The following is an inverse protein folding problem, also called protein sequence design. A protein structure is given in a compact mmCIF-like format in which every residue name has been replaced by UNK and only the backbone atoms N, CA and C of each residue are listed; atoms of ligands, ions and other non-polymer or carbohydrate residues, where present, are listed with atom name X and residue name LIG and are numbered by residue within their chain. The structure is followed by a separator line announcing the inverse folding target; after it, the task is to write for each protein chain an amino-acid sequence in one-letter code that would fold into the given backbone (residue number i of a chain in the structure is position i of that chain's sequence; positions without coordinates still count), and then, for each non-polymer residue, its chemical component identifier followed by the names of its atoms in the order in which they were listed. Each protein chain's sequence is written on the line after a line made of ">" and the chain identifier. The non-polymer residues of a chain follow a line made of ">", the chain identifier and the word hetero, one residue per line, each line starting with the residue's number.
data_IF_989175346809
#
_entry.id   IF_989175346809
#
_cell.length_a   1.000
_cell.length_b   1.000
_cell.length_c   1.000
_cell.angle_alpha   90.00
_cell.angle_beta   90.00
_cell.angle_gamma   90.00
#
_symmetry.space_group_name_H-M   'P 1'
#
loop_
_entity.id
_entity.type
_entity.pdbx_description
1 polymer ?
#
# COMPACT_ATOMS: atom_id res chain seq x y z
N UNK A 1 28.49 -24.06 -6.73
CA UNK A 1 26.87 -23.84 -6.36
C UNK A 1 26.65 -22.83 -6.07
N UNK A 2 25.54 -21.83 -6.85
CA UNK A 2 25.20 -20.45 -6.90
C UNK A 2 24.29 -20.44 -5.85
N UNK A 3 24.81 -20.08 -5.06
CA UNK A 3 23.13 -19.30 -3.72
C UNK A 3 21.94 -18.70 -4.36
N UNK A 4 20.89 -19.23 -3.99
CA UNK A 4 19.72 -18.48 -4.59
C UNK A 4 19.94 -17.13 -4.40
N UNK A 5 19.83 -16.24 -5.46
CA UNK A 5 19.50 -14.78 -5.43
C UNK A 5 18.55 -14.59 -4.21
N UNK A 6 18.41 -14.16 -3.28
CA UNK A 6 17.08 -13.78 -2.55
C UNK A 6 16.28 -12.89 -3.54
N UNK A 7 14.90 -13.92 -3.86
CA UNK A 7 13.88 -12.56 -4.42
C UNK A 7 13.64 -11.44 -3.45
N UNK A 8 14.02 -10.55 -4.34
CA UNK A 8 13.83 -9.13 -3.52
C UNK A 8 12.88 -8.74 -2.47
N UNK A 9 13.69 -8.68 -1.24
CA UNK A 9 12.80 -9.30 0.03
C UNK A 9 11.93 -7.68 -0.24
N UNK A 10 10.27 -7.46 -0.19
CA UNK A 10 10.11 -6.18 -0.26
C UNK A 10 10.87 -5.71 1.31
N UNK A 11 10.97 -4.01 0.75
CA UNK A 11 11.63 -2.82 1.97
C UNK A 11 10.38 -3.15 3.39
N UNK A 12 10.67 -3.37 4.25
CA UNK A 12 9.24 -3.46 5.44
C UNK A 12 9.08 -2.24 5.89
N UNK A 13 9.95 -1.43 6.06
CA UNK A 13 10.19 0.04 6.62
C UNK A 13 9.59 1.18 5.44
N UNK A 14 10.15 0.80 4.46
CA UNK A 14 9.48 1.75 3.29
C UNK A 14 8.15 1.75 3.05
N UNK A 15 7.51 0.11 3.67
CA UNK A 15 6.12 0.19 3.50
C UNK A 15 5.30 0.57 4.77
N UNK A 16 6.01 0.36 5.63
CA UNK A 16 5.32 1.30 7.02
C UNK A 16 5.16 2.98 6.91
N UNK A 17 6.44 3.28 6.59
CA UNK A 17 6.42 4.70 5.74
C UNK A 17 5.31 5.14 5.27
N UNK A 18 5.06 3.63 4.01
CA UNK A 18 4.10 4.61 3.11
C UNK A 18 2.67 4.17 3.70
N UNK A 19 1.56 3.04 4.66
CA UNK A 19 1.36 3.19 4.87
C UNK A 19 0.51 3.86 6.24
N UNK A 20 1.79 4.63 6.98
CA UNK A 20 1.20 5.82 7.81
C UNK A 20 0.63 7.14 6.86
N UNK A 21 1.40 6.92 5.54
CA UNK A 21 1.23 8.57 4.91
C UNK A 21 0.09 8.06 4.61
N UNK A 22 -0.33 6.88 3.51
CA UNK A 22 -1.81 6.57 3.52
C UNK A 22 -2.86 6.48 4.15
N UNK A 23 -2.47 6.33 5.74
CA UNK A 23 -3.51 6.79 6.38
C UNK A 23 -3.75 7.95 7.03
N UNK A 24 -2.66 9.04 7.03
CA UNK A 24 -2.94 10.57 7.21
C UNK A 24 -3.58 10.78 6.18
N UNK A 25 -3.47 10.55 4.69
CA UNK A 25 -4.33 11.14 3.71
C UNK A 25 -5.54 11.34 3.59
N UNK A 26 -5.57 9.75 4.11
CA UNK A 26 -6.97 8.68 3.95
C UNK A 26 -8.44 9.62 4.92
N UNK A 27 -7.46 9.98 6.09
CA UNK A 27 -7.87 10.60 7.64
C UNK A 27 -8.75 12.41 6.90
N UNK A 28 -7.65 12.93 6.31
CA UNK A 28 -7.72 14.06 5.39
C UNK A 28 -8.94 13.98 4.57
N UNK A 29 -9.13 12.90 3.49
CA UNK A 29 -9.73 12.79 2.63
C UNK A 29 -10.93 12.64 3.21
N UNK A 30 -12.14 13.59 3.08
CA UNK A 30 -13.63 13.99 3.42
C UNK A 30 -14.07 13.20 2.41
N UNK A 31 -13.82 12.02 1.89
CA UNK A 31 -14.14 11.19 1.01
C UNK A 31 -15.55 10.06 1.81
N UNK A 32 -16.53 10.62 1.65
CA UNK A 32 -17.36 9.74 2.59
C UNK A 32 -18.14 8.88 1.66
N UNK A 33 -16.99 7.35 0.62
CA UNK A 33 -17.59 6.83 0.09
C UNK A 33 -17.17 5.63 0.39
N UNK A 34 -18.00 4.66 0.01
CA UNK A 34 -17.59 3.10 0.39
C UNK A 34 -16.22 2.58 -0.09
N UNK A 35 -15.88 3.10 -1.03
CA UNK A 35 -14.32 2.44 -1.63
C UNK A 35 -13.40 2.85 -0.90
N UNK A 36 -13.69 4.47 -0.54
CA UNK A 36 -12.40 4.58 0.79
C UNK A 36 -12.56 3.88 1.69
N UNK A 37 -13.48 3.65 2.57
CA UNK A 37 -13.58 2.69 3.29
C UNK A 37 -13.03 1.47 3.41
N UNK A 38 -13.17 0.67 2.19
CA UNK A 38 -12.86 -0.14 1.90
C UNK A 38 -11.06 -0.10 2.04
N UNK A 39 -10.45 1.44 1.28
CA UNK A 39 -8.93 1.22 0.79
C UNK A 39 -8.50 1.22 2.27
N UNK A 40 -9.38 1.84 3.35
CA UNK A 40 -8.77 1.96 4.89
C UNK A 40 -8.87 0.92 5.44
N UNK A 41 -9.97 -0.57 5.18
CA UNK A 41 -9.76 -1.47 6.01
C UNK A 41 -8.41 -2.35 5.57
N UNK A 42 -8.06 -2.60 3.85
CA UNK A 42 -6.66 -2.66 3.64
C UNK A 42 -5.69 -2.05 4.10
N UNK A 43 -5.87 -0.76 3.75
CA UNK A 43 -4.22 -0.44 4.81
C UNK A 43 -4.20 -0.83 5.83
N UNK A 44 -5.27 -0.72 6.98
CA UNK A 44 -5.48 -1.01 8.40
C UNK A 44 -4.62 -2.69 8.46
N UNK A 45 -5.28 -3.41 7.46
CA UNK A 45 -4.52 -5.01 7.16
C UNK A 45 -3.24 -4.86 7.15
N UNK A 46 -2.53 -4.10 5.84
CA UNK A 46 -1.16 -4.12 6.03
C UNK A 46 -0.50 -3.70 7.00
N UNK A 47 -1.13 -2.68 7.70
CA UNK A 47 -0.12 -2.73 9.39
C UNK A 47 -0.21 -3.41 10.34
N UNK A 48 -1.54 -4.05 10.11
CA UNK A 48 -1.46 -5.12 11.23
C UNK A 48 -0.57 -6.20 10.82
N UNK A 49 -0.20 -6.51 9.80
CA UNK A 49 0.87 -7.14 9.13
C UNK A 49 2.13 -7.15 9.37
N UNK A 50 2.42 -5.75 9.56
CA UNK A 50 3.40 -5.10 9.57
C UNK A 50 3.86 -5.16 10.97
N UNK A 51 3.28 -5.03 11.75
CA UNK A 51 3.09 -4.54 13.23
C UNK A 51 3.48 -6.51 14.16
N UNK A 52 3.26 -7.09 13.05
CA UNK A 52 3.74 -8.31 13.45
C UNK A 52 4.33 -8.68 14.14
N UNK A 53 5.22 -9.87 15.28
CA UNK A 53 6.27 -10.21 15.93
C UNK A 53 7.35 -10.72 14.90
N UNK A 54 6.74 -11.42 13.28
CA UNK A 54 8.03 -11.36 12.45
C UNK A 54 6.80 -11.57 11.07
N UNK A 55 7.10 -10.39 10.40
CA UNK A 55 6.59 -9.42 9.31
C UNK A 55 6.34 -10.37 8.02
N UNK A 56 5.77 -11.42 7.50
CA UNK A 56 5.77 -12.06 6.40
C UNK A 56 5.87 -11.25 5.02
N UNK A 57 6.79 -10.98 4.40
CA UNK A 57 7.16 -10.48 2.98
C UNK A 57 6.22 -10.65 2.24
N UNK A 58 5.67 -11.80 2.08
CA UNK A 58 4.56 -12.21 1.43
C UNK A 58 3.10 -11.67 1.54
N UNK A 59 2.53 -11.67 3.19
CA UNK A 59 1.72 -11.05 3.35
C UNK A 59 1.77 -9.62 2.91
N UNK A 60 2.85 -9.09 3.27
CA UNK A 60 3.19 -7.49 2.84
C UNK A 60 3.05 -7.37 1.48
N UNK A 61 3.51 -7.98 0.67
CA UNK A 61 3.27 -8.09 -0.84
C UNK A 61 1.69 -8.04 -1.10
N UNK A 62 1.40 -9.37 -0.26
CA UNK A 62 -0.60 -9.01 -0.66
C UNK A 62 -1.19 -8.07 -0.32
N UNK A 63 -1.10 -7.72 0.82
CA UNK A 63 -1.45 -6.36 1.29
C UNK A 63 -0.77 -4.93 0.35
N UNK A 64 -0.14 -4.84 -0.34
CA UNK A 64 0.47 -3.64 -1.07
C UNK A 64 -0.21 -3.85 -2.40
N UNK A 65 -0.55 -5.10 -2.48
CA UNK A 65 -1.17 -5.34 -4.15
C UNK A 65 -2.37 -5.57 -3.86
N UNK A 66 -3.28 -5.57 -2.65
CA UNK A 66 -4.44 -5.08 -2.55
C UNK A 66 -4.97 -3.86 -2.62
N UNK A 67 -3.79 -2.86 -1.55
CA UNK A 67 -3.78 -1.25 -1.73
C UNK A 67 -3.97 -0.56 -2.92
N UNK A 68 -2.79 -1.49 -4.01
CA UNK A 68 -2.66 -0.42 -5.35
C UNK A 68 -3.58 -0.84 -6.05
N UNK A 69 -4.37 -1.99 -5.87
CA UNK A 69 -5.83 -2.32 -6.69
C UNK A 69 -6.79 -1.74 -6.58
N UNK A 70 -6.85 -1.24 -5.14
CA UNK A 70 -7.66 -0.18 -4.61
C UNK A 70 -7.74 1.63 -4.92
N UNK A 71 -6.66 1.95 -4.82
CA UNK A 71 -5.82 3.03 -5.07
C UNK A 71 -6.13 3.14 -6.95
N UNK A 72 -5.89 2.05 -7.30
CA UNK A 72 -6.09 2.04 -9.06
C UNK A 72 -7.31 2.64 -9.52
N UNK A 73 -8.49 1.71 -8.68
CA UNK A 73 -10.21 1.64 -8.82
C UNK A 73 -10.69 3.35 -8.16
N UNK A 74 -10.16 3.67 -7.33
CA UNK A 74 -10.39 4.95 -6.91
C UNK A 74 -9.51 5.86 -7.81
N UNK A 75 -8.35 5.81 -8.36
CA UNK A 75 -7.69 6.71 -9.10
C UNK A 75 -8.68 7.47 -10.26
N UNK A 76 -9.83 7.09 -10.68
CA UNK A 76 -11.10 7.59 -11.47
C UNK A 76 -11.69 8.62 -10.61
N UNK A 77 -11.98 8.45 -9.74
CA UNK A 77 -12.79 8.54 -8.79
C UNK A 77 -12.43 10.33 -7.69
N UNK A 78 -10.99 9.96 -7.54
CA UNK A 78 -10.42 10.98 -6.54
C UNK A 78 -9.74 11.87 -7.11
N UNK A 79 -9.89 12.16 -8.79
CA UNK A 79 -9.00 13.42 -9.52
C UNK A 79 -9.49 14.51 -9.22
N UNK A 80 -10.27 14.45 -7.89
CA UNK A 80 -10.65 16.06 -7.64
C UNK A 80 -10.06 16.10 -6.46
N UNK A 81 -9.41 15.79 -5.42
CA UNK A 81 -8.33 15.92 -4.56
C UNK A 81 -6.97 15.87 -4.50
N UNK A 82 -5.99 16.53 -3.59
CA UNK A 82 -4.60 17.01 -3.15
C UNK A 82 -3.90 15.77 -3.43
N UNK A 83 -4.49 14.68 -3.13
CA UNK A 83 -4.16 13.40 -3.18
C UNK A 83 -4.13 12.38 -4.39
N UNK A 84 -3.28 12.60 -5.23
CA UNK A 84 -2.89 11.97 -6.88
C UNK A 84 -2.54 10.74 -6.51
N UNK A 85 -3.89 9.68 -6.27
CA UNK A 85 -3.62 8.15 -6.28
C UNK A 85 -2.27 8.10 -6.91
N UNK A 86 -1.94 8.32 -8.38
CA UNK A 86 -0.65 8.28 -9.54
C UNK A 86 0.69 7.85 -8.36
N UNK A 87 0.49 8.70 -7.73
CA UNK A 87 1.58 8.93 -6.90
C UNK A 87 1.94 7.50 -5.72
N UNK A 88 1.63 7.12 -5.19
CA UNK A 88 1.12 5.69 -4.38
C UNK A 88 1.40 4.91 -5.29
N UNK A 89 0.17 4.48 -6.01
CA UNK A 89 0.74 3.56 -7.39
C UNK A 89 2.15 3.40 -7.77
N UNK A 90 2.72 4.52 -8.51
CA UNK A 90 4.01 3.96 -8.56
C UNK A 90 4.74 4.06 -7.30
N UNK A 91 4.95 4.30 -6.37
CA UNK A 91 5.86 4.18 -5.07
C UNK A 91 5.34 2.80 -5.04
N UNK A 92 3.88 2.20 -4.64
CA UNK A 92 4.00 0.74 -4.32
C UNK A 92 4.17 -0.06 -5.38
N UNK A 93 4.21 0.14 -7.12
CA UNK A 93 5.25 -0.36 -7.80
C UNK A 93 6.14 -0.68 -8.02
N UNK A 94 6.77 0.17 -7.34
CA UNK A 94 8.92 0.19 -6.79
C UNK A 94 8.87 -0.91 -5.89
N UNK A 95 7.55 -0.11 -4.74
CA UNK A 95 8.52 -1.62 -3.23
C UNK A 95 7.93 -3.18 -3.79
N UNK A 96 7.12 -2.84 -4.86
CA UNK A 96 6.96 -4.48 -5.21
C UNK A 96 7.82 -4.94 -6.68
N UNK A 97 8.65 -4.25 -7.22
CA UNK A 97 9.78 -4.72 -7.81
C UNK A 97 9.12 -4.35 -9.25
N UNK A 98 8.13 -3.82 -9.52
CA UNK A 98 7.48 -3.87 -10.96
C UNK A 98 7.58 -2.74 -11.40
N UNK A 99 8.63 -2.24 -11.52
CA UNK A 99 9.38 -0.72 -11.93
C UNK A 99 10.10 -0.53 -12.73
#
# INVERSE_FOLDING_TARGET
>A
MSAPIPARAVDLDAVAELVEQLERDLVKARAGGASVDVLRAEVEQLRSALSASEPSHDEVKVGLHGVRTRLDELGDDLKSGAVTGGDYLARIGRLLGLG
#
